data_IF_511922478136
#
_entry.id   IF_511922478136
#
_cell.length_a   1.000
_cell.length_b   1.000
_cell.length_c   1.000
_cell.angle_alpha   90.00
_cell.angle_beta   90.00
_cell.angle_gamma   90.00
#
_symmetry.space_group_name_H-M   'P 1'
#
loop_
_entity.id
_entity.type
_entity.pdbx_description
1 polymer ?
#
# COMPACT_ATOMS: atom_id res chain seq x y z
N UNK A 1 -22.95 0.08 -2.72
CA UNK A 1 -21.25 -0.30 -2.37
C UNK A 1 -20.79 -0.67 -0.74
N UNK A 2 -20.32 -1.50 -0.47
CA UNK A 2 -20.09 -1.74 0.89
C UNK A 2 -18.39 -1.65 1.40
N UNK A 3 -18.01 -1.68 2.07
CA UNK A 3 -16.72 -1.83 3.20
C UNK A 3 -16.77 -3.34 3.85
N UNK A 4 -15.60 -4.12 3.87
CA UNK A 4 -15.74 -5.12 4.88
C UNK A 4 -13.86 -4.97 5.47
N UNK A 5 -14.16 -5.09 6.35
CA UNK A 5 -12.69 -5.68 7.49
C UNK A 5 -12.73 -7.07 7.04
N UNK A 6 -11.58 -7.83 6.31
CA UNK A 6 -11.23 -8.74 6.20
C UNK A 6 -10.25 -9.42 7.14
N UNK A 7 -10.16 -10.70 8.15
CA UNK A 7 -8.95 -10.94 8.92
C UNK A 7 -9.03 -12.60 8.98
N UNK A 8 -7.84 -13.20 9.43
CA UNK A 8 -7.63 -14.65 9.15
C UNK A 8 -8.22 -15.28 8.01
N UNK A 9 -8.57 -16.28 8.23
CA UNK A 9 -9.17 -16.82 7.16
C UNK A 9 -9.55 -16.44 5.77
N UNK A 10 -10.73 -15.36 6.56
CA UNK A 10 -11.37 -14.52 5.21
C UNK A 10 -10.49 -13.72 4.18
N UNK A 11 -8.72 -13.55 4.27
CA UNK A 11 -8.12 -12.78 4.06
C UNK A 11 -7.68 -13.67 2.82
N UNK A 12 -7.71 -14.89 2.82
CA UNK A 12 -7.28 -16.18 1.69
C UNK A 12 -8.26 -15.84 0.35
N UNK A 13 -9.48 -16.01 1.05
CA UNK A 13 -10.29 -15.93 -0.44
C UNK A 13 -10.43 -14.28 -1.14
N UNK A 14 -10.10 -13.12 -0.26
CA UNK A 14 -10.11 -12.10 -0.84
C UNK A 14 -8.49 -11.93 -1.90
N UNK A 15 -7.68 -12.55 -1.54
CA UNK A 15 -6.36 -12.18 -1.93
C UNK A 15 -6.01 -12.23 -3.74
N UNK A 16 -6.86 -13.48 -4.80
CA UNK A 16 -6.90 -12.79 -5.77
C UNK A 16 -7.36 -12.06 -6.56
N UNK A 17 -8.56 -11.09 -6.10
CA UNK A 17 -9.56 -9.90 -6.20
C UNK A 17 -8.24 -8.92 -6.23
N UNK A 18 -7.71 -8.95 -4.59
CA UNK A 18 -6.40 -7.45 -4.44
C UNK A 18 -5.07 -8.09 -5.43
N UNK A 19 -4.71 -9.00 -5.96
CA UNK A 19 -3.88 -9.14 -6.80
C UNK A 19 -4.48 -8.69 -8.60
N UNK A 20 -5.57 -8.91 -8.62
CA UNK A 20 -5.87 -8.18 -9.86
C UNK A 20 -5.96 -6.73 -10.01
N UNK A 21 -6.63 -6.31 -8.65
CA UNK A 21 -6.62 -4.58 -8.36
C UNK A 21 -5.20 -4.08 -8.57
N UNK A 22 -4.03 -5.01 -7.83
CA UNK A 22 -2.71 -4.56 -7.77
C UNK A 22 -2.19 -4.44 -9.21
N UNK A 23 -2.44 -5.64 -10.13
CA UNK A 23 -2.54 -5.39 -11.59
C UNK A 23 -2.74 -4.00 -12.35
N UNK A 24 -3.83 -4.04 -11.90
CA UNK A 24 -4.74 -3.23 -12.83
C UNK A 24 -4.55 -1.50 -12.63
N UNK A 25 -4.31 -1.32 -10.96
CA UNK A 25 -3.99 0.28 -10.31
C UNK A 25 -2.67 0.46 -10.46
N UNK A 26 -2.07 -0.29 -10.40
CA UNK A 26 -0.15 -0.16 -10.00
C UNK A 26 0.20 -0.30 -11.67
N UNK A 27 -0.56 -0.73 -12.46
CA UNK A 27 -0.13 -0.17 -14.12
C UNK A 27 -0.29 1.10 -14.39
N UNK A 28 -0.89 1.96 -13.49
CA UNK A 28 -1.19 3.84 -13.82
C UNK A 28 0.18 4.42 -13.13
N UNK A 29 0.09 5.13 -13.22
CA UNK A 29 0.63 6.34 -12.50
C UNK A 29 0.67 6.36 -11.05
N UNK A 30 1.43 6.50 -9.89
CA UNK A 30 3.00 6.62 -10.42
C UNK A 30 4.20 5.15 -10.65
N UNK A 31 3.21 4.24 -10.62
CA UNK A 31 3.66 2.73 -10.70
C UNK A 31 4.22 2.14 -11.80
N UNK A 32 3.58 2.25 -12.67
CA UNK A 32 3.53 2.12 -14.17
C UNK A 32 4.27 1.13 -14.32
N UNK A 33 3.73 0.13 -13.52
CA UNK A 33 3.86 -1.80 -13.10
C UNK A 33 2.97 -2.77 -13.95
N UNK A 34 4.62 -3.16 -14.88
CA UNK A 34 4.53 -4.03 -15.77
C UNK A 34 4.52 -5.61 -14.57
N UNK A 35 3.84 -6.41 -14.02
CA UNK A 35 3.65 -7.23 -13.38
C UNK A 35 3.04 -8.03 -13.73
N UNK A 36 3.04 -9.84 -13.22
CA UNK A 36 1.90 -10.85 -13.62
C UNK A 36 1.26 -11.50 -12.04
N UNK A 37 0.52 -12.11 -12.52
CA UNK A 37 -0.54 -12.50 -11.64
C UNK A 37 -0.12 -13.47 -10.65
N UNK A 38 0.42 -14.48 -10.88
CA UNK A 38 1.26 -15.58 -10.60
C UNK A 38 2.16 -14.78 -9.31
N UNK A 39 3.43 -13.76 -9.61
CA UNK A 39 4.25 -13.26 -8.84
C UNK A 39 2.75 -12.29 -7.42
N UNK A 40 1.97 -11.55 -7.67
CA UNK A 40 1.23 -10.99 -7.36
C UNK A 40 0.61 -11.79 -6.30
N UNK A 41 -0.21 -12.71 -7.00
CA UNK A 41 -0.83 -13.73 -5.38
C UNK A 41 0.14 -14.26 -4.42
N UNK A 42 1.34 -14.51 -5.17
CA UNK A 42 2.23 -14.77 -4.25
C UNK A 42 3.10 -13.98 -3.00
N UNK A 43 3.21 -12.91 -3.78
CA UNK A 43 3.30 -11.49 -2.63
C UNK A 43 2.55 -11.00 -1.55
N UNK A 44 0.77 -11.50 -1.68
CA UNK A 44 0.20 -11.04 -0.43
C UNK A 44 -0.13 -12.36 0.21
N UNK A 45 0.60 -13.10 -0.21
CA UNK A 45 0.54 -14.52 0.70
C UNK A 45 1.51 -14.32 2.28
N UNK A 46 1.86 -13.06 2.32
CA UNK A 46 2.05 -12.33 3.82
C UNK A 46 0.68 -11.88 4.57
N UNK A 47 -0.04 -11.59 4.14
CA UNK A 47 -1.27 -11.15 4.94
C UNK A 47 -2.03 -12.42 5.66
N UNK A 48 -1.88 -13.44 4.48
CA UNK A 48 -2.79 -14.78 4.72
C UNK A 48 -1.98 -15.62 5.86
N UNK A 49 -0.82 -15.72 6.09
CA UNK A 49 0.14 -16.01 7.24
C UNK A 49 0.12 -15.13 8.28
N UNK A 50 0.26 -14.16 8.79
CA UNK A 50 -0.63 -13.05 9.73
C UNK A 50 -1.53 -13.57 10.42
N UNK A 51 -1.52 -13.38 11.47
CA UNK A 51 -2.69 -13.46 12.54
C UNK A 51 -2.76 -12.39 13.07
N UNK A 52 -2.05 -11.11 12.37
CA UNK A 52 -1.99 -9.56 12.93
C UNK A 52 -2.80 -8.83 11.79
N UNK A 53 -2.50 -9.31 10.23
CA UNK A 53 -3.29 -8.58 8.88
C UNK A 53 -4.47 -8.03 8.83
N UNK A 54 -4.59 -7.13 8.16
CA UNK A 54 -6.27 -6.46 7.66
C UNK A 54 -6.32 -6.35 6.05
N UNK A 55 -7.08 -7.08 5.75
CA UNK A 55 -7.52 -6.33 4.19
C UNK A 55 -9.02 -5.71 4.63
N UNK A 56 -8.75 -4.26 3.84
CA UNK A 56 -10.17 -3.69 3.26
C UNK A 56 -10.48 -3.95 2.60
N UNK A 57 -12.01 -4.03 2.55
CA UNK A 57 -12.29 -4.42 0.87
C UNK A 57 -13.10 -3.65 0.53
N UNK A 58 -13.56 -3.34 -0.59
CA UNK A 58 -14.69 -2.11 -1.34
C UNK A 58 -15.69 -2.86 -2.11
N UNK A 59 -16.57 -2.96 -2.17
CA UNK A 59 -17.12 -4.34 -2.88
C UNK A 59 -18.18 -3.22 -3.56
N UNK A 60 -18.63 -3.56 -5.02
CA UNK A 60 -19.74 -3.14 -5.93
C UNK A 60 -20.73 -4.47 -6.14
N UNK A 61 -21.55 -4.51 -5.61
CA UNK A 61 -22.38 -5.62 -5.60
C UNK A 61 -21.35 -7.06 -5.12
N UNK A 62 -20.87 -7.93 -6.03
CA UNK A 62 -20.22 -8.83 -6.03
C UNK A 62 -18.80 -8.50 -6.03
N UNK A 63 -18.50 -7.40 -6.82
CA UNK A 63 -17.15 -7.02 -7.27
C UNK A 63 -16.15 -6.19 -6.30
N UNK A 64 -15.06 -7.27 -6.31
CA UNK A 64 -14.56 -5.90 -5.56
C UNK A 64 -13.81 -5.02 -6.62
N UNK A 65 -13.96 -3.62 -6.09
CA UNK A 65 -13.52 -2.59 -6.49
C UNK A 65 -12.98 -1.72 -5.94
N UNK A 66 -12.07 -2.00 -5.31
CA UNK A 66 -10.66 -1.17 -4.09
C UNK A 66 -10.52 -1.95 -3.08
N UNK A 67 -9.36 -2.69 -2.67
CA UNK A 67 -9.20 -2.64 -1.53
C UNK A 67 -7.55 -1.82 -1.15
N UNK A 68 -7.69 -2.12 0.67
CA UNK A 68 -6.48 -1.67 1.23
C UNK A 68 -5.89 -3.00 2.28
N UNK A 69 -4.90 -3.20 2.98
CA UNK A 69 -4.10 -4.00 3.59
C UNK A 69 -3.58 -3.37 4.33
N UNK A 70 -2.94 -3.93 5.53
CA UNK A 70 -2.21 -3.74 6.47
C UNK A 70 -1.66 -5.16 7.54
N UNK A 71 -0.24 -4.42 7.77
CA UNK A 71 0.79 -6.02 8.59
C UNK A 71 1.54 -5.63 9.12
N UNK A 72 1.76 -5.36 10.69
CA UNK A 72 3.16 -5.56 11.25
C UNK A 72 4.09 -5.15 10.00
N UNK A 73 5.06 -4.03 10.21
CA UNK A 73 6.25 -3.99 9.68
C UNK A 73 7.49 -5.12 9.43
N UNK A 74 7.39 -5.26 10.36
CA UNK A 74 8.08 -6.78 10.79
C UNK A 74 7.69 -8.11 10.01
N UNK A 75 7.06 -8.55 9.32
CA UNK A 75 6.55 -9.43 8.36
C UNK A 75 6.96 -8.85 6.81
N UNK A 76 6.96 -7.87 7.08
CA UNK A 76 7.40 -7.40 5.18
C UNK A 76 8.73 -7.87 4.55
N UNK A 77 9.04 -6.99 3.84
CA UNK A 77 10.80 -7.41 2.95
C UNK A 77 11.59 -6.70 3.69
N UNK A 78 12.49 -7.61 3.80
CA UNK A 78 14.17 -7.19 4.28
C UNK A 78 14.43 -5.70 4.12
N UNK A 79 14.31 -4.98 2.83
CA UNK A 79 14.34 -3.92 2.35
C UNK A 79 13.42 -2.55 3.14
N UNK A 80 12.61 -3.13 3.71
CA UNK A 80 12.00 -2.50 4.47
C UNK A 80 12.90 -1.76 6.01
N UNK A 81 13.71 -3.32 6.56
CA UNK A 81 13.99 -2.82 7.54
C UNK A 81 15.68 -2.35 7.45
N UNK A 82 16.41 -2.27 6.31
CA UNK A 82 17.44 -1.45 6.04
C UNK A 82 17.10 -0.09 5.68
N UNK A 83 15.40 -0.11 5.02
CA UNK A 83 15.67 2.12 5.13
C UNK A 83 15.32 2.49 6.67
N UNK A 84 14.97 1.60 7.19
CA UNK A 84 14.96 2.43 8.94
C UNK A 84 16.16 2.06 9.67
N UNK A 85 17.24 1.21 9.30
CA UNK A 85 18.04 1.11 10.35
C UNK A 85 18.84 2.36 10.39
N UNK A 86 19.01 3.04 10.14
CA UNK A 86 19.73 4.43 10.35
C UNK A 86 18.45 5.46 11.43
N UNK A 87 17.60 5.03 11.87
CA UNK A 87 16.91 5.31 12.58
C UNK A 87 16.31 5.20 13.71
N UNK A 88 15.94 6.22 14.57
CA UNK A 88 15.47 5.89 15.83
C UNK A 88 14.17 5.07 15.94
N UNK A 89 13.27 4.69 15.33
CA UNK A 89 12.32 4.30 15.06
C UNK A 89 12.61 3.03 15.16
N UNK A 90 11.56 2.40 16.41
CA UNK A 90 11.23 0.66 16.39
C UNK A 90 10.16 0.23 15.75
N UNK A 91 10.98 -0.43 14.87
CA UNK A 91 10.40 -0.98 13.79
C UNK A 91 9.15 -1.91 14.38
N UNK A 92 9.51 -2.85 15.47
CA UNK A 92 8.45 -3.77 16.10
C UNK A 92 7.29 -2.84 16.72
N UNK A 93 7.33 -2.21 16.80
CA UNK A 93 5.42 -1.08 16.95
C UNK A 93 5.14 -0.07 15.86
N UNK A 94 5.97 -0.53 14.93
CA UNK A 94 4.92 -0.33 13.51
C UNK A 94 4.57 -0.86 12.67
N UNK A 95 2.73 -0.42 12.65
CA UNK A 95 2.09 -1.16 11.52
C UNK A 95 1.98 -0.50 10.13
N UNK A 96 2.45 -1.62 8.85
CA UNK A 96 2.69 -0.83 7.85
C UNK A 96 1.51 -1.18 7.10
N UNK A 97 1.02 0.12 6.46
CA UNK A 97 -0.27 0.48 5.14
C UNK A 97 0.74 -0.46 3.40
N UNK A 98 0.18 -1.76 3.37
CA UNK A 98 0.51 -2.09 1.96
C UNK A 98 -0.01 -1.41 1.05
N UNK A 99 -1.11 -2.30 0.32
CA UNK A 99 -1.69 -1.94 -0.58
C UNK A 99 -3.16 -0.79 -0.13
N UNK A 100 -3.16 0.22 -1.27
CA UNK A 100 -3.86 1.25 -1.24
C UNK A 100 -4.48 1.26 -2.70
N UNK A 101 -5.14 0.03 -3.57
CA UNK A 101 -5.82 0.46 -4.60
C UNK A 101 -7.12 0.58 -4.84
N UNK A 102 -7.15 1.53 -5.80
CA UNK A 102 -8.67 1.36 -6.10
C UNK A 102 -9.09 2.20 -7.64
N UNK A 103 -9.97 1.50 -8.14
CA UNK A 103 -10.10 1.26 -9.35
C UNK A 103 -10.73 3.43 -9.84
N UNK A 104 -10.15 3.41 -10.95
CA UNK A 104 -10.34 5.21 -11.41
C UNK A 104 -11.91 5.59 -11.10
N UNK A 105 -13.00 5.01 -11.10
CA UNK A 105 -14.22 5.11 -11.34
C UNK A 105 -14.47 5.72 -9.76
N UNK A 106 -14.17 4.95 -8.85
CA UNK A 106 -14.30 4.86 -7.63
C UNK A 106 -13.69 5.81 -6.59
N UNK A 107 -12.66 6.41 -7.31
CA UNK A 107 -11.89 7.30 -6.56
C UNK A 107 -12.17 8.55 -6.48
N UNK A 108 -11.91 9.97 -5.30
CA UNK A 108 -12.40 10.93 -4.95
C UNK A 108 -14.24 10.74 -3.94
N UNK A 109 -14.71 9.53 -3.78
CA UNK A 109 -15.65 9.32 -3.00
C UNK A 109 -15.58 9.11 -1.75
N UNK A 110 -14.28 9.62 -0.97
CA UNK A 110 -14.49 8.95 0.32
C UNK A 110 -13.83 8.03 0.74
N UNK A 111 -13.65 6.82 0.27
CA UNK A 111 -13.14 5.52 0.03
C UNK A 111 -11.60 5.43 0.56
N UNK A 112 -10.97 6.29 -0.01
CA UNK A 112 -9.28 6.47 0.87
C UNK A 112 -9.78 6.79 2.07
N UNK A 113 -10.55 7.32 2.82
CA UNK A 113 -10.41 8.12 4.16
C UNK A 113 -11.20 6.42 5.30
N UNK A 114 -11.94 5.86 4.55
CA UNK A 114 -12.10 4.75 4.82
C UNK A 114 -11.66 3.68 5.28
N UNK A 115 -10.83 3.25 4.28
CA UNK A 115 -9.46 2.45 4.20
C UNK A 115 -7.94 3.14 5.19
N UNK A 116 -8.11 3.81 5.46
CA UNK A 116 -6.99 4.18 6.37
C UNK A 116 -7.72 4.64 7.92
N UNK A 117 -8.95 4.41 8.06
CA UNK A 117 -10.14 5.06 9.14
C UNK A 117 -9.70 3.29 9.98
N UNK A 118 -10.21 2.15 8.71
CA UNK A 118 -10.29 0.74 9.29
C UNK A 118 -8.18 0.33 9.68
N UNK A 119 -7.57 0.58 8.60
CA UNK A 119 -6.31 0.13 8.87
C UNK A 119 -5.33 0.80 10.47
N UNK A 120 -5.78 1.67 10.54
CA UNK A 120 -5.59 2.71 12.08
C UNK A 120 -5.84 2.06 13.13
N UNK A 121 -7.76 2.20 13.02
CA UNK A 121 -8.07 1.45 14.20
C UNK A 121 -8.09 0.12 14.01
N UNK A 122 -7.78 -0.50 13.56
CA UNK A 122 -7.02 -2.40 13.60
C UNK A 122 -5.60 -2.25 14.09
N UNK A 123 -4.68 -1.39 13.61
CA UNK A 123 -3.28 -1.38 14.09
C UNK A 123 -3.53 -1.23 15.72
N UNK A 124 -4.28 0.27 15.90
CA UNK A 124 -4.77 0.26 17.73
C UNK A 124 -5.14 -0.54 18.46
N UNK A 125 -6.05 -1.34 17.78
CA UNK A 125 -7.07 -2.77 18.53
C UNK A 125 -6.04 -3.96 18.32
N UNK A 126 -4.31 -3.98 17.93
CA UNK A 126 -3.85 -4.63 18.28
C UNK A 126 -2.58 -4.14 19.14
N UNK A 127 -2.61 -3.19 19.75
CA UNK A 127 -1.57 -2.03 20.53
C UNK A 127 -0.31 -1.80 19.39
N UNK A 128 -0.60 -1.59 18.40
CA UNK A 128 0.51 -0.91 17.45
C UNK A 128 0.38 0.85 17.66
N UNK A 129 1.14 1.66 17.77
CA UNK A 129 1.08 3.13 18.34
C UNK A 129 1.65 3.54 17.08
N UNK A 130 2.45 3.37 15.75
CA UNK A 130 2.38 4.03 14.53
C UNK A 130 1.95 3.13 13.63
N UNK A 131 2.10 3.84 12.66
CA UNK A 131 1.36 3.46 11.56
C UNK A 131 2.26 4.17 10.30
N UNK A 132 2.75 3.13 9.09
CA UNK A 132 3.82 3.79 8.11
C UNK A 132 2.87 2.85 7.39
N UNK A 133 3.46 3.55 6.17
CA UNK A 133 3.84 3.33 4.34
C UNK A 133 5.07 3.93 3.56
N UNK A 134 4.65 3.63 2.65
CA UNK A 134 5.75 3.59 1.56
C UNK A 134 5.09 4.10 0.32
N UNK A 135 5.51 5.46 -0.63
CA UNK A 135 5.25 5.75 -2.13
C UNK A 135 6.35 6.04 -2.83
N UNK A 136 6.08 5.43 -3.86
CA UNK A 136 6.91 5.54 -4.87
C UNK A 136 7.20 7.30 -5.15
N UNK A 137 8.84 7.01 -5.57
CA UNK A 137 9.56 8.41 -6.03
C UNK A 137 9.64 8.24 -7.81
N UNK A 138 8.56 9.27 -8.03
CA UNK A 138 8.96 9.54 -9.88
C UNK A 138 9.56 10.87 -9.97
N UNK A 139 10.58 11.16 -10.87
CA UNK A 139 10.53 12.59 -11.34
C UNK A 139 9.56 13.26 -11.87
N UNK A 140 9.62 14.63 -11.20
CA UNK A 140 8.54 15.67 -11.42
C UNK A 140 8.19 15.72 -13.28
N UNK A 141 8.92 15.63 -14.33
CA UNK A 141 9.56 15.79 -15.49
C UNK A 141 9.38 14.11 -16.70
N UNK A 142 9.00 13.09 -15.53
CA UNK A 142 8.91 11.83 -15.95
C UNK A 142 7.39 11.64 -16.93
N UNK A 143 8.05 11.05 -18.41
CA UNK A 143 6.99 11.42 -19.48
C UNK A 143 5.75 11.07 -19.39
N UNK A 144 5.62 9.85 -18.52
CA UNK A 144 4.39 8.92 -18.65
C UNK A 144 3.25 9.76 -17.09
N UNK A 145 4.15 10.44 -16.82
CA UNK A 145 3.20 11.93 -15.58
C UNK A 145 1.79 12.26 -16.31
N UNK A 146 0.54 11.86 -16.15
CA UNK A 146 -0.54 12.69 -16.40
C UNK A 146 -0.17 14.05 -16.15
N UNK A 147 -0.86 14.92 -17.11
CA UNK A 147 -0.68 16.23 -16.82
C UNK A 147 -2.08 16.90 -15.76
N UNK A 148 -2.88 15.96 -15.67
CA UNK A 148 -4.14 16.09 -14.30
C UNK A 148 -4.06 15.52 -13.06
N UNK A 149 -2.70 15.31 -13.10
CA UNK A 149 -2.61 14.17 -11.78
C UNK A 149 -2.34 14.78 -10.70
N UNK A 150 -3.28 14.41 -9.59
CA UNK A 150 -2.55 15.35 -7.84
C UNK A 150 -2.37 14.35 -7.55
N UNK A 151 -1.78 15.01 -6.80
CA UNK A 151 -0.81 14.20 -5.47
C UNK A 151 -1.40 14.19 -4.04
N UNK A 152 -1.16 11.92 -4.22
CA UNK A 152 -1.81 12.24 -2.58
C UNK A 152 -1.34 12.73 -1.46
N UNK A 153 0.18 13.40 -1.56
CA UNK A 153 0.86 13.62 -0.31
C UNK A 153 -0.38 15.07 0.77
N UNK A 154 -1.23 15.85 -0.13
CA UNK A 154 -1.87 16.82 0.69
C UNK A 154 -2.89 15.97 1.97
N UNK A 155 -3.44 14.61 0.67
CA UNK A 155 -4.51 13.79 1.48
C UNK A 155 -3.40 13.53 2.71
N UNK A 156 -2.51 12.45 2.87
CA UNK A 156 -1.50 12.06 3.74
C UNK A 156 -1.13 13.01 5.05
N UNK A 157 -0.70 14.03 4.70
CA UNK A 157 -0.64 15.37 5.66
C UNK A 157 -1.83 15.86 6.51
N UNK A 158 -2.51 15.90 5.44
CA UNK A 158 -3.94 16.22 6.16
C UNK A 158 -4.59 15.21 7.10
N UNK A 159 -4.35 13.63 7.33
CA UNK A 159 -4.32 12.87 8.34
C UNK A 159 -3.26 12.58 9.28
N UNK A 160 -2.31 13.21 9.40
CA UNK A 160 -1.55 13.26 10.05
C UNK A 160 -0.33 12.44 10.24
N UNK A 161 0.06 12.25 8.87
CA UNK A 161 1.37 11.16 8.13
C UNK A 161 2.26 12.48 7.72
N UNK A 162 3.17 12.12 8.32
CA UNK A 162 4.59 13.45 7.83
C UNK A 162 5.61 12.19 7.08
N UNK A 163 6.17 13.12 6.46
CA UNK A 163 7.26 12.12 5.43
C UNK A 163 8.68 11.85 6.40
N UNK A 164 9.33 10.77 5.91
CA UNK A 164 10.56 10.24 6.85
C UNK A 164 11.74 10.65 5.94
N UNK A 165 12.19 12.01 6.17
CA UNK A 165 13.61 12.42 5.13
C UNK A 165 14.39 11.25 4.91
N UNK A 166 15.02 10.72 4.16
CA UNK A 166 16.09 9.45 4.12
C UNK A 166 16.43 8.18 4.57
N UNK A 167 14.79 8.17 4.68
CA UNK A 167 13.90 6.43 4.75
C UNK A 167 13.57 6.40 3.51
N UNK A 168 14.16 5.34 2.86
CA UNK A 168 14.12 5.40 1.26
C UNK A 168 14.36 3.91 1.31
N UNK A 169 13.27 3.20 0.69
CA UNK A 169 13.16 1.50 0.53
C UNK A 169 13.88 1.55 -1.35
N UNK A 170 14.28 0.81 -1.65
CA UNK A 170 14.08 -0.12 -2.86
C UNK A 170 13.89 -1.01 -3.37
N UNK A 171 12.69 -1.23 -4.15
CA UNK A 171 12.46 -2.07 -4.83
C UNK A 171 12.45 -2.23 -7.12
N UNK A 172 13.27 -2.81 -6.60
CA UNK A 172 13.42 -3.81 -8.53
C UNK A 172 11.56 -4.24 -8.72
N UNK A 173 11.40 -3.32 -9.84
CA UNK A 173 10.07 -3.81 -10.53
C UNK A 173 10.18 -3.61 -12.71
N UNK A 174 9.45 -4.05 -13.21
CA UNK A 174 9.44 -3.41 -14.62
C UNK A 174 8.07 -2.51 -14.92
N UNK A 175 9.17 -0.92 -15.48
CA UNK A 175 7.68 -0.60 -15.55
C UNK A 175 7.26 -0.61 -16.99
N UNK A 176 5.43 0.00 -17.20
CA UNK A 176 5.53 -0.60 -19.18
C UNK A 176 6.09 -0.09 -19.88
N UNK A 177 7.02 0.57 -19.92
CA UNK A 177 7.59 1.67 -20.68
C UNK A 177 8.89 0.61 -20.86
N UNK A 178 9.74 0.06 -20.30
CA UNK A 178 10.81 -0.01 -19.78
C UNK A 178 11.01 -1.51 -20.63
N UNK A 179 11.82 -2.15 -21.13
CA UNK A 179 12.57 -3.68 -21.26
C UNK A 179 12.94 -4.43 -20.41
N UNK A 180 13.55 -3.88 -18.98
CA UNK A 180 13.81 -4.69 -17.94
C UNK A 180 13.41 -3.81 -16.78
N UNK A 181 13.47 -4.35 -15.97
CA UNK A 181 13.53 -4.40 -14.37
C UNK A 181 14.35 -2.89 -13.97
N UNK A 182 13.88 -1.99 -13.17
CA UNK A 182 14.93 -1.02 -12.82
C UNK A 182 14.59 -0.71 -11.22
N UNK A 183 15.65 -0.11 -9.96
CA UNK A 183 15.11 -0.08 -8.81
C UNK A 183 14.33 1.27 -8.67
N UNK A 184 13.57 1.27 -7.99
CA UNK A 184 12.44 2.45 -7.57
C UNK A 184 12.52 3.03 -6.02
N UNK A 185 12.62 3.97 -6.02
CA UNK A 185 12.83 4.66 -4.48
C UNK A 185 11.00 4.93 -4.18
N UNK A 186 11.27 4.44 -2.84
CA UNK A 186 10.16 4.22 -1.87
C UNK A 186 10.34 5.40 -0.82
N UNK A 187 9.59 6.11 -0.81
CA UNK A 187 9.64 7.21 0.39
C UNK A 187 8.72 7.15 1.26
N UNK A 188 9.31 6.32 2.72
CA UNK A 188 8.44 6.39 3.91
C UNK A 188 7.75 6.88 4.41
N UNK A 189 6.38 7.11 4.67
CA UNK A 189 5.40 8.17 5.94
C UNK A 189 5.09 7.34 7.03
N UNK A 190 5.15 8.15 7.91
CA UNK A 190 5.09 7.52 8.99
C UNK A 190 3.75 8.42 10.23
N UNK A 191 3.11 8.12 11.06
CA UNK A 191 1.91 8.84 11.92
C UNK A 191 1.85 7.96 12.80
N UNK A 192 1.71 9.03 14.51
CA UNK A 192 1.80 7.96 15.73
C UNK A 192 -0.06 8.06 15.85
N UNK A 193 -0.55 6.95 15.99
CA UNK A 193 -2.04 6.81 16.06
C UNK A 193 -2.33 6.89 18.14
#
# INVERSE_FOLDING_TARGET
>A
MRVKTLTGPDIADALDDVARLRLAVFRDWPYLYEGDFTYERRYLEVYEQSNRAVVVALYDGDWMVGAATAAPLTEHADAFFEAFAGTTINIDTCFYCGESVLLPRFRGQGYGHAFFDVREGHALAKGYRQMCFASVVRPPDHPLKPAAYRSLEPFWEGRGYTRMPGVIAHFPWKDVDQPVETDKPLQFWIKDL
#
